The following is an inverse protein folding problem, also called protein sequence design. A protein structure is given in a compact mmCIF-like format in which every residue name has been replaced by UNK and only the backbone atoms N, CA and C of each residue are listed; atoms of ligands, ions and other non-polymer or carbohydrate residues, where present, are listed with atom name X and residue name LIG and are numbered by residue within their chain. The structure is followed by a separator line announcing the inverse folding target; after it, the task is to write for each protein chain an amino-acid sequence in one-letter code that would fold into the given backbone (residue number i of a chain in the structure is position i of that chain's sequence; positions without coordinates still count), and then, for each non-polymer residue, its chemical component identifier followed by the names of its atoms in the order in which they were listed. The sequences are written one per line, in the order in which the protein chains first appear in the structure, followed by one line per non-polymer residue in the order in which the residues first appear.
data_IF_926501821586
#
_entry.id   IF_926501821586
#
_cell.length_a   1.000
_cell.length_b   1.000
_cell.length_c   1.000
_cell.angle_alpha   90.00
_cell.angle_beta   90.00
_cell.angle_gamma   90.00
#
_symmetry.space_group_name_H-M   'P 1'
#
loop_
_entity.id
_entity.type
_entity.pdbx_description
1 polymer ?
#
# COMPACT_ATOMS: atom_id res chain seq x y z
N UNK A 1 -15.10 14.42 11.54
CA UNK A 1 -14.98 12.75 10.82
C UNK A 1 -13.61 12.44 10.72
N UNK A 2 -13.72 11.27 11.37
CA UNK A 2 -12.12 10.68 10.91
C UNK A 2 -11.44 10.45 9.78
N UNK A 3 -12.53 10.17 8.90
CA UNK A 3 -12.31 10.23 7.44
C UNK A 3 -10.93 10.78 6.73
N UNK A 4 -9.52 10.19 6.09
CA UNK A 4 -8.60 10.71 6.00
C UNK A 4 -8.60 10.20 4.22
N UNK A 5 -8.58 11.04 3.22
CA UNK A 5 -8.68 10.31 1.95
C UNK A 5 -7.06 9.22 1.71
N UNK A 6 -6.74 9.19 0.34
CA UNK A 6 -5.66 8.22 0.19
C UNK A 6 -4.41 9.63 -0.06
N UNK A 7 -4.99 10.47 -0.90
CA UNK A 7 -3.65 11.45 -1.20
C UNK A 7 -3.37 12.55 -0.03
N UNK A 8 -4.70 12.41 0.92
CA UNK A 8 -3.33 12.53 2.13
C UNK A 8 -2.98 12.17 3.51
N UNK A 9 -3.26 10.63 3.09
CA UNK A 9 -1.90 9.55 3.89
C UNK A 9 -0.65 9.64 2.94
N UNK A 10 -0.68 9.78 1.66
CA UNK A 10 -0.08 9.56 0.63
C UNK A 10 1.59 11.06 0.84
N UNK A 11 0.56 12.19 1.20
CA UNK A 11 1.30 13.41 1.17
C UNK A 11 1.87 13.26 2.79
N UNK A 12 1.15 13.07 3.58
CA UNK A 12 1.08 12.69 5.32
C UNK A 12 3.18 11.94 5.10
N UNK A 13 3.05 10.28 4.53
CA UNK A 13 4.19 9.29 4.33
C UNK A 13 5.37 10.27 3.82
N UNK A 14 4.74 10.66 2.83
CA UNK A 14 5.84 12.12 1.44
C UNK A 14 6.44 12.98 2.29
N UNK A 15 6.01 13.39 3.27
CA UNK A 15 5.58 15.00 3.99
C UNK A 15 7.65 15.39 3.45
N UNK A 16 8.04 16.60 3.79
CA UNK A 16 9.45 16.95 2.99
C UNK A 16 10.37 16.60 3.75
N UNK A 17 10.10 16.03 5.18
CA UNK A 17 11.15 15.59 6.07
C UNK A 17 11.62 14.00 5.42
N UNK A 18 10.70 13.05 4.63
CA UNK A 18 10.98 12.01 4.25
C UNK A 18 11.40 11.87 2.27
N UNK A 19 11.34 13.11 1.88
CA UNK A 19 12.25 13.45 0.90
C UNK A 19 13.24 14.19 1.18
N UNK A 20 13.62 14.66 2.30
CA UNK A 20 14.68 15.93 2.49
C UNK A 20 15.61 14.50 3.61
N UNK A 21 15.24 13.40 3.38
CA UNK A 21 16.45 12.22 4.14
C UNK A 21 16.22 12.60 6.24
N UNK A 22 15.24 13.30 6.64
CA UNK A 22 15.14 13.34 7.47
C UNK A 22 14.01 12.76 8.27
N UNK A 23 13.03 12.04 7.56
CA UNK A 23 11.67 11.49 8.04
C UNK A 23 12.60 10.72 9.60
N UNK A 24 11.13 10.75 10.24
CA UNK A 24 10.83 10.09 11.48
C UNK A 24 10.30 8.44 11.38
N UNK A 25 9.81 8.38 10.05
CA UNK A 25 9.48 7.19 9.47
C UNK A 25 10.14 6.15 9.41
N UNK A 26 11.47 6.03 8.86
CA UNK A 26 12.42 5.49 8.62
C UNK A 26 13.20 5.86 9.03
N UNK A 27 14.50 4.56 9.27
CA UNK A 27 15.42 4.64 10.03
C UNK A 27 15.88 5.89 11.11
N UNK A 28 14.59 5.52 11.83
CA UNK A 28 14.81 5.79 13.26
C UNK A 28 14.20 5.05 14.47
N UNK A 29 14.17 5.02 15.62
CA UNK A 29 13.66 4.42 16.59
C UNK A 29 12.05 4.06 16.68
N UNK A 30 11.31 5.14 16.19
CA UNK A 30 9.87 5.39 16.23
C UNK A 30 9.31 4.67 14.59
N UNK A 31 10.18 3.96 14.13
CA UNK A 31 9.92 3.36 12.64
C UNK A 31 8.72 2.97 13.38
N UNK A 32 8.50 1.37 14.12
CA UNK A 32 7.20 0.53 13.92
C UNK A 32 6.54 1.37 14.85
N UNK A 33 6.51 2.33 16.06
CA UNK A 33 4.98 3.07 16.20
C UNK A 33 4.58 3.85 15.41
N UNK A 34 5.37 4.10 14.67
CA UNK A 34 5.06 4.94 13.42
C UNK A 34 4.43 4.74 12.06
N UNK A 35 4.74 3.33 11.86
CA UNK A 35 4.25 2.38 10.80
C UNK A 35 2.36 2.10 11.22
N UNK A 36 2.75 1.58 12.77
CA UNK A 36 1.55 1.08 13.56
C UNK A 36 0.75 1.73 13.39
N UNK A 37 0.89 3.46 14.07
CA UNK A 37 0.25 4.45 13.95
C UNK A 37 -0.62 4.58 12.72
N UNK A 38 0.32 4.62 11.58
CA UNK A 38 -0.35 5.20 10.04
C UNK A 38 -1.07 3.86 9.60
N UNK A 39 -1.00 2.43 10.01
CA UNK A 39 -2.05 1.48 9.94
C UNK A 39 -3.40 1.78 9.99
N UNK A 40 -3.08 2.21 11.29
CA UNK A 40 -4.42 2.53 12.70
C UNK A 40 -5.07 3.69 11.85
N UNK A 41 -4.30 5.09 10.99
CA UNK A 41 -5.41 5.49 10.18
C UNK A 41 -5.54 5.64 9.53
N UNK A 42 -5.42 4.47 8.35
CA UNK A 42 -5.75 3.66 7.26
C UNK A 42 -7.02 3.07 7.29
N UNK A 43 -6.95 2.29 8.49
CA UNK A 43 -7.94 1.41 9.03
C UNK A 43 -8.94 2.20 9.68
N UNK A 44 -9.07 3.61 10.25
CA UNK A 44 -10.11 3.71 10.97
C UNK A 44 -10.83 4.84 9.92
N UNK A 45 -9.92 5.49 8.79
CA UNK A 45 -10.61 5.93 7.76
C UNK A 45 -11.73 5.13 7.23
N UNK A 46 -10.91 4.05 6.87
CA UNK A 46 -12.00 2.57 6.36
C UNK A 46 -12.87 2.45 6.83
N UNK A 47 -13.29 2.77 7.73
CA UNK A 47 -14.09 2.42 8.81
C UNK A 47 -14.72 3.52 9.12
N UNK A 48 -14.76 4.93 8.94
CA UNK A 48 -15.79 5.52 8.77
C UNK A 48 -16.55 5.58 7.59
N UNK A 49 -16.29 4.52 6.28
CA UNK A 49 -17.12 3.89 5.19
C UNK A 49 -17.80 3.10 5.42
N UNK A 50 -17.05 2.14 6.14
CA UNK A 50 -17.60 0.52 6.37
C UNK A 50 -17.15 0.19 7.92
N UNK A 51 -18.40 0.44 8.71
CA UNK A 51 -17.11 0.06 10.54
C UNK A 51 -17.03 -1.12 10.31
N UNK A 52 -16.81 -2.21 9.45
CA UNK A 52 -16.56 -3.71 9.66
C UNK A 52 -15.04 -4.27 9.12
N UNK A 53 -14.86 -3.09 7.86
CA UNK A 53 -13.48 -3.18 7.57
C UNK A 53 -12.29 -3.53 8.51
N UNK A 54 -11.15 -3.68 8.27
CA UNK A 54 -9.98 -4.22 8.76
C UNK A 54 -9.30 -3.83 8.03
N UNK A 55 -7.07 -3.49 8.01
CA UNK A 55 -6.38 -3.42 7.39
C UNK A 55 -5.84 -5.14 7.02
N UNK A 56 -6.01 -5.64 5.78
CA UNK A 56 -5.47 -6.98 5.86
C UNK A 56 -4.19 -6.42 6.00
N UNK A 57 -3.03 -7.77 5.97
CA UNK A 57 -1.88 -7.94 6.29
C UNK A 57 -1.51 -8.78 4.57
N UNK A 58 -0.15 -9.12 4.23
CA UNK A 58 0.64 -10.02 3.37
C UNK A 58 1.98 -10.51 4.34
N UNK A 59 1.62 -12.05 4.09
CA UNK A 59 2.46 -12.56 4.26
C UNK A 59 3.31 -13.14 3.30
N UNK A 60 4.17 -12.70 2.62
CA UNK A 60 4.90 -12.80 1.10
C UNK A 60 5.86 -13.98 1.86
N UNK A 61 5.86 -14.51 2.71
CA UNK A 61 6.71 -15.19 3.25
C UNK A 61 6.11 -16.65 2.77
N UNK A 62 4.40 -16.99 2.90
CA UNK A 62 3.97 -17.84 2.35
C UNK A 62 4.02 -17.79 1.00
N UNK A 63 3.65 -16.74 0.15
CA UNK A 63 3.64 -16.95 -1.17
C UNK A 63 5.37 -17.16 -2.13
N UNK A 64 6.39 -16.88 -1.29
CA UNK A 64 7.43 -17.38 -1.60
C UNK A 64 7.78 -18.72 -1.00
N UNK A 65 7.05 -19.39 0.09
CA UNK A 65 7.15 -20.73 0.02
C UNK A 65 5.94 -21.61 -1.21
N UNK A 66 5.06 -20.86 -1.94
CA UNK A 66 3.76 -21.86 -2.50
C UNK A 66 4.95 -21.10 -3.81
N UNK A 67 4.82 -20.28 -4.02
CA UNK A 67 5.42 -19.42 -6.03
C UNK A 67 6.43 -19.41 -6.35
N UNK A 68 7.34 -19.52 -5.09
CA UNK A 68 8.62 -19.02 -5.78
C UNK A 68 8.78 -17.72 -6.63
N UNK A 69 9.84 -17.82 -7.68
CA UNK A 69 10.29 -16.98 -8.44
C UNK A 69 8.56 -16.18 -9.13
N UNK A 70 7.68 -17.32 -9.31
CA UNK A 70 6.75 -16.91 -9.76
C UNK A 70 5.54 -16.10 -9.42
N UNK A 71 5.50 -15.98 -7.65
CA UNK A 71 4.87 -14.81 -7.00
C UNK A 71 4.16 -14.00 -7.24
N UNK A 72 5.40 -13.13 -8.20
CA UNK A 72 4.82 -11.52 -8.56
C UNK A 72 3.42 -11.58 -9.89
N UNK A 73 3.05 -13.22 -10.20
CA UNK A 73 2.23 -13.66 -10.96
C UNK A 73 0.82 -14.62 -10.97
N UNK A 74 1.62 -15.44 -9.73
CA UNK A 74 0.83 -16.56 -8.82
C UNK A 74 -0.37 -15.89 -7.46
N UNK A 75 0.91 -15.46 -7.22
CA UNK A 75 -0.01 -14.48 -5.51
C UNK A 75 -1.39 -14.57 -5.71
N UNK A 76 -2.48 -14.58 -5.29
CA UNK A 76 -3.76 -13.86 -5.23
C UNK A 76 -3.98 -12.15 -4.99
N UNK A 77 -2.77 -11.82 -4.30
CA UNK A 77 -2.77 -10.45 -4.45
C UNK A 77 -2.33 -9.60 -5.65
N UNK A 78 -2.04 -10.20 -6.12
CA UNK A 78 -1.66 -9.30 -7.52
C UNK A 78 -2.62 -10.17 -8.24
N UNK A 79 -3.70 -10.39 -8.43
CA UNK A 79 -5.08 -11.03 -9.13
C UNK A 79 -5.89 -9.61 -9.07
N UNK A 80 -6.56 -9.91 -10.69
CA UNK A 80 -7.33 -8.42 -10.51
C UNK A 80 -8.33 -7.82 -9.99
N UNK A 81 -8.90 -8.86 -8.57
CA UNK A 81 -10.07 -9.12 -7.93
C UNK A 81 -9.30 -8.17 -6.89
N UNK A 82 -7.78 -8.14 -6.91
CA UNK A 82 -7.17 -7.32 -5.52
C UNK A 82 -6.49 -6.16 -6.32
N UNK A 83 -5.14 -6.21 -6.00
CA UNK A 83 -3.92 -5.15 -6.58
C UNK A 83 -3.97 -5.11 -7.74
N UNK A 84 -3.95 -5.87 -9.02
CA UNK A 84 -3.89 -6.18 -10.06
C UNK A 84 -2.34 -6.87 -10.09
N UNK A 85 -1.84 -7.40 -11.45
CA UNK A 85 -0.46 -7.61 -12.08
C UNK A 85 0.11 -6.73 -12.04
N UNK A 86 1.50 -6.35 -11.63
CA UNK A 86 2.73 -5.92 -11.97
C UNK A 86 2.84 -6.18 -13.24
N UNK A 87 3.28 -4.69 -13.96
CA UNK A 87 3.62 -4.82 -15.67
C UNK A 87 5.05 -4.12 -15.92
N UNK A 88 6.11 -5.29 -15.32
CA UNK A 88 7.38 -5.48 -15.54
C UNK A 88 7.88 -5.23 -16.89
N UNK A 89 7.28 -5.37 -17.62
CA UNK A 89 7.64 -5.35 -19.54
C UNK A 89 7.35 -4.51 -20.35
N UNK A 90 5.57 -3.86 -19.80
CA UNK A 90 5.21 -2.47 -20.30
C UNK A 90 6.21 -1.40 -19.61
N UNK A 91 6.35 -0.48 -21.26
CA UNK A 91 6.98 0.51 -21.25
C UNK A 91 6.57 1.84 -20.51
N UNK A 92 5.29 1.58 -19.77
CA UNK A 92 4.78 2.71 -18.96
C UNK A 92 4.80 2.15 -17.49
N UNK A 93 5.06 0.91 -17.37
CA UNK A 93 5.31 0.48 -16.24
C UNK A 93 3.70 0.66 -14.89
N UNK A 94 2.69 0.49 -15.50
CA UNK A 94 1.07 1.09 -15.47
C UNK A 94 0.36 -0.45 -14.99
N UNK A 95 -0.69 -0.78 -14.08
CA UNK A 95 -0.90 -1.66 -13.86
C UNK A 95 -2.70 -1.61 -14.68
N UNK A 96 -2.78 -2.63 -15.77
CA UNK A 96 -3.51 -2.11 -16.70
C UNK A 96 -4.63 -2.73 -16.25
N UNK A 97 -5.33 -4.08 -15.87
CA UNK A 97 -5.93 -4.46 -14.96
C UNK A 97 -6.56 -4.64 -13.57
N UNK A 98 -7.86 -4.68 -13.40
CA UNK A 98 -8.53 -4.68 -11.88
C UNK A 98 -8.72 -3.44 -11.12
N UNK A 99 -9.20 -3.07 -9.94
CA UNK A 99 -9.65 -1.64 -9.07
C UNK A 99 -8.89 -1.23 -9.65
N UNK A 100 -7.17 -0.63 -9.61
CA UNK A 100 -6.48 0.09 -9.62
C UNK A 100 -5.70 0.39 -10.87
N UNK A 101 -6.43 -0.22 -11.97
CA UNK A 101 -5.95 -0.23 -13.29
C UNK A 101 -6.19 1.61 -13.42
N UNK A 102 -4.96 2.13 -14.36
CA UNK A 102 -4.64 3.64 -14.74
C UNK A 102 -4.92 4.51 -13.60
N UNK A 103 -4.81 4.00 -12.54
CA UNK A 103 -4.88 4.94 -11.06
C UNK A 103 -3.91 5.94 -11.15
N UNK A 104 -4.07 7.20 -11.41
CA UNK A 104 -3.19 8.15 -11.10
C UNK A 104 -2.22 8.37 -10.21
N UNK A 105 -0.81 8.50 -9.92
CA UNK A 105 -0.08 9.03 -8.81
C UNK A 105 -0.98 10.60 -8.06
N UNK A 106 -1.66 10.85 -7.14
CA UNK A 106 -1.70 12.12 -6.69
C UNK A 106 -1.03 12.89 -6.85
N UNK A 107 -1.05 14.37 -6.91
CA UNK A 107 -0.04 15.38 -7.06
C UNK A 107 0.80 16.06 -5.90
#
# INVERSE_FOLDING_TARGET
SQFINYAELTAKHLDKMTLDGCTIYHDADVFFTAHSAFTLMFEQSLQSIEPALAAPYWDYTIDDSDYGNDWAVKSPIFQPDWFGASNPNSSDHVITEGRFAYLPIPD
#
